data_IF_456279186385
#
_entry.id   IF_456279186385
#
_cell.length_a   1.000
_cell.length_b   1.000
_cell.length_c   1.000
_cell.angle_alpha   90.00
_cell.angle_beta   90.00
_cell.angle_gamma   90.00
#
_symmetry.space_group_name_H-M   'P 1'
#
loop_
_entity.id
_entity.type
_entity.pdbx_description
1 polymer ?
#
# COMPACT_ATOMS: atom_id res chain seq x y z
N UNK A 1 -11.45 -4.54 -0.87
CA UNK A 1 -12.40 -3.91 -0.14
C UNK A 1 -13.18 -3.65 -0.92
N UNK A 2 -14.74 -3.73 -0.96
CA UNK A 2 -16.22 -3.40 -1.93
C UNK A 2 -16.58 -2.54 -1.16
N UNK A 3 -17.66 -2.08 -1.47
CA UNK A 3 -18.17 -0.52 -1.66
C UNK A 3 -19.57 -1.05 -1.38
N UNK A 4 -20.55 -0.42 -0.59
CA UNK A 4 -21.89 -1.28 -0.26
C UNK A 4 -22.64 0.47 0.20
N UNK A 5 -24.55 0.15 -0.35
CA UNK A 5 -24.96 1.46 0.54
C UNK A 5 -26.07 0.77 0.89
N UNK A 6 -26.10 1.11 2.65
CA UNK A 6 -27.04 1.38 3.50
C UNK A 6 -28.00 2.23 3.73
N UNK A 7 -29.71 1.77 3.34
CA UNK A 7 -30.33 2.66 3.18
C UNK A 7 -30.83 3.03 4.82
N UNK A 8 -31.22 4.06 5.26
CA UNK A 8 -31.80 4.84 6.50
C UNK A 8 -32.90 5.28 6.29
N UNK A 9 -33.50 5.10 6.93
CA UNK A 9 -35.37 5.68 6.79
C UNK A 9 -35.27 6.43 8.02
N UNK A 10 -35.28 7.92 8.18
CA UNK A 10 -35.03 8.71 9.16
C UNK A 10 -36.36 8.83 10.29
N UNK A 11 -37.84 7.97 9.67
CA UNK A 11 -38.55 8.22 10.51
C UNK A 11 -38.61 7.09 11.49
N UNK A 12 -37.41 6.22 11.15
CA UNK A 12 -37.64 4.80 12.29
C UNK A 12 -35.81 5.33 13.18
N UNK A 13 -34.83 5.48 12.29
CA UNK A 13 -33.53 6.16 12.66
C UNK A 13 -32.93 7.33 12.18
N UNK A 14 -32.82 8.11 13.88
CA UNK A 14 -33.17 9.67 13.82
C UNK A 14 -31.22 10.10 13.50
N UNK A 15 -30.63 9.82 12.24
CA UNK A 15 -29.59 10.14 11.71
C UNK A 15 -28.79 11.33 11.66
N UNK A 16 -29.55 12.51 11.57
CA UNK A 16 -28.82 13.56 11.64
C UNK A 16 -28.27 13.37 13.01
N UNK A 17 -28.99 13.50 14.06
CA UNK A 17 -28.44 13.61 15.37
C UNK A 17 -27.38 12.73 15.38
N UNK A 18 -27.11 11.45 15.25
CA UNK A 18 -26.87 10.25 15.07
C UNK A 18 -24.67 11.23 14.39
N UNK A 19 -25.07 11.91 13.55
CA UNK A 19 -23.86 12.31 12.63
C UNK A 19 -23.10 13.48 13.41
N UNK A 20 -23.86 14.10 14.64
CA UNK A 20 -23.47 14.86 15.22
C UNK A 20 -23.01 14.88 16.71
N UNK A 21 -23.35 13.52 16.80
CA UNK A 21 -22.48 12.67 18.12
C UNK A 21 -21.21 12.25 17.60
N UNK A 22 -20.00 12.78 18.54
CA UNK A 22 -18.64 12.19 18.27
C UNK A 22 -18.38 11.24 18.30
N UNK A 23 -19.29 9.82 19.02
CA UNK A 23 -18.61 9.20 18.61
C UNK A 23 -18.76 8.16 16.81
N UNK A 24 -17.51 7.62 16.70
CA UNK A 24 -17.01 6.98 15.70
C UNK A 24 -17.71 5.52 15.00
N UNK A 25 -17.71 5.00 16.31
CA UNK A 25 -18.29 3.50 16.38
C UNK A 25 -19.61 3.52 16.18
N UNK A 26 -20.50 2.77 15.10
CA UNK A 26 -21.81 2.69 14.93
C UNK A 26 -22.04 1.80 14.27
N UNK A 27 -23.36 0.34 15.61
CA UNK A 27 -23.43 -0.67 14.73
C UNK A 27 -25.04 -0.68 13.43
N UNK A 28 -25.23 -1.30 12.77
CA UNK A 28 -26.00 -1.38 11.42
C UNK A 28 -26.51 -2.66 11.30
N UNK A 29 -27.71 -2.99 11.18
CA UNK A 29 -28.84 -3.96 10.93
C UNK A 29 -28.70 -4.65 9.30
N UNK A 30 -27.79 -5.98 9.12
CA UNK A 30 -27.92 -6.65 7.73
C UNK A 30 -28.64 -7.75 7.89
N UNK A 31 -30.30 -7.31 7.16
CA UNK A 31 -31.14 -8.49 7.57
C UNK A 31 -31.17 -9.85 6.24
N UNK A 32 -30.65 -9.30 5.30
CA UNK A 32 -30.64 -10.27 4.18
C UNK A 32 -29.40 -10.93 3.06
N UNK A 33 -29.10 -9.89 3.90
CA UNK A 33 -26.80 -10.59 2.78
C UNK A 33 -25.77 -9.97 4.48
N UNK A 34 -26.08 -11.12 5.44
CA UNK A 34 -24.86 -10.62 6.68
C UNK A 34 -23.46 -10.96 6.43
N UNK A 35 -23.39 -12.32 5.68
CA UNK A 35 -22.05 -12.78 5.13
C UNK A 35 -21.41 -12.11 3.58
N UNK A 36 -22.07 -11.58 2.91
CA UNK A 36 -21.47 -10.47 2.07
C UNK A 36 -20.44 -9.31 2.37
N UNK A 37 -20.66 -8.38 3.96
CA UNK A 37 -19.51 -7.32 3.92
C UNK A 37 -18.97 -8.07 5.20
N UNK A 38 -17.85 -7.72 4.91
CA UNK A 38 -16.57 -8.06 5.54
C UNK A 38 -15.63 -6.75 5.93
N UNK A 39 -15.07 -7.27 7.67
CA UNK A 39 -13.86 -6.24 7.44
C UNK A 39 -12.94 -5.50 6.13
N UNK A 40 -13.19 -4.08 6.62
CA UNK A 40 -12.35 -3.23 5.48
C UNK A 40 -13.08 -3.00 4.44
N UNK A 41 -14.51 -3.27 4.20
CA UNK A 41 -15.45 -2.35 3.27
C UNK A 41 -15.86 -1.44 3.36
N UNK A 42 -16.26 -0.07 2.76
CA UNK A 42 -16.66 0.83 2.83
C UNK A 42 -18.52 0.90 2.20
N UNK A 43 -19.28 1.44 3.79
CA UNK A 43 -20.54 1.94 3.31
C UNK A 43 -20.92 3.35 3.34
N UNK A 44 -21.50 3.10 2.22
CA UNK A 44 -22.50 4.73 2.24
C UNK A 44 -24.01 4.48 3.08
N UNK A 45 -24.22 5.51 3.95
CA UNK A 45 -25.42 5.94 4.65
C UNK A 45 -26.34 6.14 3.26
N UNK A 46 -27.14 5.81 3.08
CA UNK A 46 -27.98 6.45 2.22
C UNK A 46 -29.42 6.93 3.14
N UNK A 47 -29.92 8.03 3.44
CA UNK A 47 -30.99 8.39 3.66
C UNK A 47 -32.44 9.05 2.50
N UNK A 48 -33.32 7.74 3.35
CA UNK A 48 -34.55 7.78 1.77
C UNK A 48 -35.70 9.35 2.36
N UNK A 49 -36.29 8.94 1.92
CA UNK A 49 -37.51 10.00 1.74
C UNK A 49 -37.47 11.32 1.00
N UNK A 50 -37.58 12.92 1.20
CA UNK A 50 -37.87 13.80 0.56
C UNK A 50 -36.22 13.92 0.37
N UNK A 51 -35.45 14.16 1.09
CA UNK A 51 -34.00 14.55 1.53
C UNK A 51 -33.07 13.30 0.83
N UNK A 52 -33.50 12.29 0.44
CA UNK A 52 -32.83 10.90 -0.09
C UNK A 52 -31.64 11.63 -0.93
N UNK A 53 -30.29 10.68 -0.39
CA UNK A 53 -28.92 11.06 -0.38
C UNK A 53 -28.26 9.96 0.09
N UNK A 54 -26.64 10.35 -0.02
CA UNK A 54 -25.61 10.07 0.92
C UNK A 54 -25.57 10.92 2.02
N UNK A 55 -25.45 10.46 3.00
CA UNK A 55 -25.39 11.70 4.05
C UNK A 55 -24.10 11.16 5.12
N UNK A 56 -23.35 10.13 4.95
CA UNK A 56 -22.09 9.63 5.49
C UNK A 56 -21.65 8.44 5.08
N UNK A 57 -20.24 8.31 4.90
CA UNK A 57 -19.87 6.88 4.98
C UNK A 57 -18.88 6.34 6.43
N UNK A 58 -18.91 5.17 6.28
CA UNK A 58 -17.99 4.27 7.13
C UNK A 58 -17.16 3.18 6.82
N UNK A 59 -16.34 2.84 7.58
CA UNK A 59 -15.58 1.82 7.37
C UNK A 59 -15.90 0.40 8.22
N UNK A 60 -16.10 -1.17 7.58
CA UNK A 60 -16.80 -2.24 8.26
C UNK A 60 -15.49 -2.44 9.33
N UNK A 61 -15.56 -2.76 10.48
CA UNK A 61 -14.87 -2.98 11.46
C UNK A 61 -15.01 -4.51 11.90
N UNK A 62 -15.94 -4.69 11.67
CA UNK A 62 -16.51 -6.62 12.24
C UNK A 62 -17.25 -7.08 11.35
N UNK A 63 -17.39 -8.00 10.96
CA UNK A 63 -18.78 -8.60 10.29
C UNK A 63 -20.35 -8.58 10.90
N UNK A 64 -21.00 -8.83 10.30
CA UNK A 64 -22.49 -9.10 10.74
C UNK A 64 -22.10 -10.06 11.72
N UNK A 65 -22.46 -10.24 12.83
CA UNK A 65 -23.06 -11.07 14.00
C UNK A 65 -23.98 -10.50 14.67
N UNK A 66 -24.76 -11.97 15.30
CA UNK A 66 -25.80 -11.79 16.02
C UNK A 66 -25.67 -10.94 17.27
N UNK A 67 -26.81 -9.83 17.33
CA UNK A 67 -26.04 -9.13 18.67
C UNK A 67 -27.25 -7.89 18.95
N UNK A 68 -27.66 -7.76 20.17
CA UNK A 68 -28.74 -6.84 20.48
C UNK A 68 -27.95 -5.40 19.97
N UNK A 69 -29.03 -4.14 20.12
CA UNK A 69 -28.55 -3.11 19.49
C UNK A 69 -27.75 -2.48 20.49
N UNK A 70 -26.93 -1.46 20.01
CA UNK A 70 -25.73 -1.28 21.28
C UNK A 70 -26.17 -0.19 21.93
N UNK A 71 -26.65 -0.06 22.99
CA UNK A 71 -27.06 0.82 24.30
C UNK A 71 -26.88 2.42 23.65
N UNK A 72 -25.78 2.62 22.94
CA UNK A 72 -25.35 4.11 23.03
C UNK A 72 -25.90 4.52 21.52
N UNK A 73 -26.55 3.44 20.91
CA UNK A 73 -27.10 3.51 19.24
C UNK A 73 -28.67 3.78 19.24
N UNK A 74 -29.36 2.56 20.44
CA UNK A 74 -30.58 2.87 21.10
C UNK A 74 -31.53 4.07 20.78
N UNK A 75 -30.21 5.44 21.40
CA UNK A 75 -30.72 6.66 21.55
C UNK A 75 -31.00 7.54 20.29
N UNK A 76 -30.94 6.87 19.29
CA UNK A 76 -31.28 7.62 17.97
C UNK A 76 -32.72 6.57 17.31
N UNK A 77 -32.73 5.45 17.98
CA UNK A 77 -34.22 5.02 17.49
C UNK A 77 -35.48 5.62 17.26
N UNK A 78 -36.03 5.81 17.28
CA UNK A 78 -37.81 6.25 17.35
C UNK A 78 -38.19 4.98 18.41
N UNK A 79 -38.41 4.06 17.64
CA UNK A 79 -38.65 2.44 18.38
C UNK A 79 -37.70 2.00 18.74
N UNK A 80 -36.63 1.43 19.71
CA UNK A 80 -35.36 0.86 19.88
C UNK A 80 -36.19 -0.66 19.91
N UNK A 81 -35.71 -1.78 19.02
CA UNK A 81 -35.72 -3.26 18.86
C UNK A 81 -35.12 -4.03 19.81
N UNK A 82 -35.57 -4.57 20.65
CA UNK A 82 -34.38 -5.18 21.90
C UNK A 82 -34.20 -6.79 20.98
N UNK A 83 -34.54 -6.99 19.29
CA UNK A 83 -34.30 -8.10 19.13
C UNK A 83 -33.00 -8.42 18.59
N UNK A 84 -32.21 -9.60 18.74
CA UNK A 84 -31.15 -10.22 18.75
C UNK A 84 -30.64 -10.01 16.87
N UNK A 85 -30.22 -9.83 16.10
CA UNK A 85 -30.24 -9.53 14.84
C UNK A 85 -28.74 -9.33 14.15
N UNK A 86 -28.43 -10.05 12.89
CA UNK A 86 -27.17 -9.79 12.23
C UNK A 86 -27.17 -8.50 12.38
N UNK A 87 -25.35 -7.84 12.55
CA UNK A 87 -25.30 -6.40 13.14
C UNK A 87 -23.80 -6.39 12.75
N UNK A 88 -23.54 -5.50 11.64
CA UNK A 88 -21.97 -5.15 11.60
C UNK A 88 -21.73 -3.79 12.60
N UNK A 89 -20.34 -4.32 13.00
CA UNK A 89 -20.14 -3.01 13.69
C UNK A 89 -18.66 -2.40 12.73
N UNK A 90 -18.84 -0.68 12.23
CA UNK A 90 -18.48 -0.16 11.79
C UNK A 90 -17.91 1.45 12.16
N UNK A 91 -17.20 2.02 11.54
CA UNK A 91 -16.74 3.43 12.30
C UNK A 91 -17.21 4.25 11.22
N UNK A 92 -17.71 5.31 11.58
CA UNK A 92 -17.79 6.73 11.02
C UNK A 92 -16.31 7.58 10.53
N UNK A 93 -16.43 7.32 9.12
CA UNK A 93 -15.51 7.95 8.43
C UNK A 93 -14.97 9.47 8.06
N UNK A 94 -16.76 9.66 7.36
CA UNK A 94 -17.17 10.92 7.06
C UNK A 94 -18.29 11.21 7.05
N UNK A 95 -18.73 12.29 7.61
CA UNK A 95 -20.20 13.01 7.48
C UNK A 95 -19.62 14.82 7.70
N UNK A 96 -20.95 15.25 7.41
CA UNK A 96 -21.36 16.37 7.73
C UNK A 96 -21.04 17.36 5.99
N UNK A 97 -21.75 16.48 5.32
CA UNK A 97 -22.07 16.47 3.47
C UNK A 97 -23.29 16.20 3.32
N UNK A 98 -23.93 16.34 2.16
CA UNK A 98 -25.44 15.59 2.02
C UNK A 98 -25.33 15.48 0.44
N UNK A 99 -25.24 14.43 -0.45
CA UNK A 99 -24.97 14.57 -1.70
C UNK A 99 -26.80 13.99 -2.16
N UNK A 100 -27.09 15.00 -2.39
CA UNK A 100 -28.77 14.85 -2.73
C UNK A 100 -28.79 13.19 -4.21
N UNK A 101 -29.66 12.79 -4.60
CA UNK A 101 -29.97 11.54 -5.16
C UNK A 101 -30.13 12.59 -7.17
N UNK A 102 -31.02 13.66 -6.72
CA UNK A 102 -30.52 14.40 -8.24
C UNK A 102 -28.84 14.41 -8.33
N UNK A 103 -27.78 14.94 -7.29
CA UNK A 103 -27.02 15.54 -7.78
C UNK A 103 -25.53 14.53 -8.15
N UNK A 104 -26.11 13.07 -7.19
CA UNK A 104 -25.69 11.89 -8.04
C UNK A 104 -25.72 11.38 -9.28
N UNK A 105 -27.24 11.72 -9.64
CA UNK A 105 -27.64 10.92 -10.87
C UNK A 105 -27.23 11.71 -11.95
N UNK A 106 -26.84 13.22 -11.36
CA UNK A 106 -26.24 14.10 -12.57
C UNK A 106 -24.57 13.54 -13.17
N UNK A 107 -23.93 12.70 -11.83
CA UNK A 107 -22.61 12.75 -11.69
C UNK A 107 -22.59 11.48 -13.16
N UNK A 108 -21.96 11.52 -13.85
CA UNK A 108 -21.68 10.09 -15.24
C UNK A 108 -20.52 9.25 -14.55
N UNK A 109 -21.07 7.92 -14.17
CA UNK A 109 -20.69 6.87 -13.90
C UNK A 109 -21.62 6.35 -12.25
N UNK A 110 -22.55 7.49 -11.54
CA UNK A 110 -23.07 7.39 -10.47
C UNK A 110 -24.64 6.88 -10.62
N UNK A 111 -25.18 7.45 -12.18
CA UNK A 111 -26.40 7.43 -12.50
C UNK A 111 -26.80 6.17 -12.78
N UNK A 112 -25.70 4.84 -12.46
CA UNK A 112 -26.16 3.14 -12.30
C UNK A 112 -26.21 2.50 -10.59
N UNK A 113 -26.23 3.50 -9.35
CA UNK A 113 -26.27 3.35 -8.35
C UNK A 113 -27.24 2.15 -8.47
N UNK A 114 -26.92 1.57 -7.46
CA UNK A 114 -28.40 0.24 -7.08
C UNK A 114 -29.11 1.01 -6.60
N UNK A 115 -29.15 1.89 -5.65
CA UNK A 115 -30.37 2.53 -5.00
C UNK A 115 -31.02 3.34 -6.01
N UNK A 116 -30.81 3.77 -7.11
CA UNK A 116 -31.85 4.25 -7.56
C UNK A 116 -32.68 3.40 -8.69
N UNK A 117 -32.43 2.34 -8.81
CA UNK A 117 -32.96 1.33 -9.68
C UNK A 117 -33.44 -0.13 -9.04
N UNK A 118 -32.35 -0.32 -8.08
CA UNK A 118 -33.34 -1.38 -6.72
C UNK A 118 -34.74 -1.58 -6.37
N UNK A 119 -35.47 -2.64 -6.33
CA UNK A 119 -36.45 -3.08 -5.51
C UNK A 119 -36.74 -1.98 -4.12
N UNK A 120 -37.75 -1.47 -3.94
CA UNK A 120 -38.03 -0.78 -3.08
C UNK A 120 -37.89 -1.40 -1.76
N UNK A 121 -37.68 -2.59 -1.21
CA UNK A 121 -37.65 -3.38 0.16
C UNK A 121 -36.83 -4.00 -0.18
N UNK A 122 -35.13 -3.89 -0.88
CA UNK A 122 -33.67 -3.68 0.13
C UNK A 122 -33.60 -2.62 0.44
N UNK A 123 -32.52 -3.00 1.75
CA UNK A 123 -32.11 -1.73 2.73
C UNK A 123 -30.44 -2.23 2.66
N UNK A 124 -29.87 -3.03 1.64
CA UNK A 124 -28.58 -2.78 1.48
C UNK A 124 -28.26 -3.35 0.10
N UNK A 125 -27.59 -2.78 -0.75
CA UNK A 125 -26.89 -2.62 -1.76
C UNK A 125 -25.57 -3.01 -1.94
N UNK A 126 -24.92 -3.84 -2.73
CA UNK A 126 -23.71 -3.95 -3.20
C UNK A 126 -23.43 -2.77 -4.41
N UNK A 127 -22.20 -2.08 -4.49
CA UNK A 127 -22.03 -0.79 -5.50
C UNK A 127 -20.97 -1.53 -6.16
N UNK A 128 -20.77 -1.54 -7.37
CA UNK A 128 -19.27 -1.82 -8.32
C UNK A 128 -18.54 -1.28 -8.05
N UNK A 129 -17.15 -1.59 -7.90
CA UNK A 129 -15.63 -0.82 -8.04
C UNK A 129 -15.62 0.53 -8.33
N UNK A 130 -15.97 0.74 -10.06
CA UNK A 130 -15.90 2.12 -10.36
C UNK A 130 -17.03 3.19 -9.95
N UNK A 131 -18.01 2.89 -9.52
CA UNK A 131 -19.00 3.84 -8.78
C UNK A 131 -18.83 3.92 -7.40
N UNK A 132 -18.41 3.17 -6.50
CA UNK A 132 -17.98 3.29 -5.28
C UNK A 132 -16.89 3.87 -5.17
N UNK A 133 -15.43 4.14 -6.28
CA UNK A 133 -14.24 4.67 -6.40
C UNK A 133 -14.89 6.11 -6.56
N UNK A 134 -15.58 6.12 -7.07
CA UNK A 134 -16.28 7.34 -8.26
C UNK A 134 -16.78 8.35 -6.35
N UNK A 135 -17.74 7.75 -6.11
CA UNK A 135 -18.73 8.23 -4.89
C UNK A 135 -17.72 8.41 -3.61
N UNK A 136 -16.59 7.67 -3.58
CA UNK A 136 -15.82 7.66 -2.30
C UNK A 136 -14.98 9.09 -2.57
N UNK A 137 -14.64 9.19 -3.78
CA UNK A 137 -13.45 10.48 -4.33
C UNK A 137 -14.72 11.33 -4.41
N UNK A 138 -15.59 11.83 -4.24
CA UNK A 138 -16.30 12.37 -4.22
C UNK A 138 -17.14 13.00 -2.46
N UNK A 139 -16.67 11.93 -1.45
CA UNK A 139 -16.96 12.46 -0.60
C UNK A 139 -15.45 12.89 0.17
N UNK A 140 -14.55 12.31 -0.02
CA UNK A 140 -13.36 12.75 0.65
C UNK A 140 -13.41 14.00 -0.24
N UNK A 141 -13.48 14.55 -1.15
CA UNK A 141 -13.23 16.26 -1.77
C UNK A 141 -14.03 16.55 -0.95
N UNK A 142 -15.62 16.68 -0.34
CA UNK A 142 -16.46 17.22 -0.40
C UNK A 142 -16.25 17.60 1.79
N UNK A 143 -15.16 16.17 2.23
CA UNK A 143 -15.21 16.37 3.72
C UNK A 143 -13.84 16.58 4.27
N UNK A 144 -12.70 17.31 3.54
CA UNK A 144 -11.51 17.50 3.67
C UNK A 144 -10.74 16.33 4.06
N UNK A 145 -11.47 15.21 4.42
CA UNK A 145 -10.52 14.03 5.05
C UNK A 145 -10.27 13.07 3.79
N UNK A 146 -9.07 13.02 3.39
CA UNK A 146 -8.74 12.60 1.97
C UNK A 146 -9.03 10.66 3.09
N UNK A 147 -8.05 9.91 2.37
CA UNK A 147 -8.03 8.49 2.42
C UNK A 147 -6.98 8.63 3.56
N UNK A 148 -6.68 8.14 4.19
CA UNK A 148 -6.03 8.42 5.27
C UNK A 148 -4.63 7.70 5.02
N UNK A 149 -3.71 8.72 5.09
CA UNK A 149 -2.60 8.79 5.03
C UNK A 149 -2.23 7.57 5.18
N UNK A 150 -0.99 6.68 4.65
CA UNK A 150 -0.41 5.71 4.92
C UNK A 150 0.45 5.06 5.85
N UNK A 151 0.41 4.13 6.64
CA UNK A 151 1.17 4.40 7.85
C UNK A 151 2.55 5.64 7.78
N UNK A 152 3.05 5.56 8.71
CA UNK A 152 4.86 5.97 9.00
C UNK A 152 5.53 4.83 8.94
N UNK A 153 6.36 4.76 7.74
CA UNK A 153 7.33 3.71 7.75
C UNK A 153 8.25 4.03 8.75
N UNK A 154 9.08 3.19 9.22
CA UNK A 154 10.89 3.22 9.84
C UNK A 154 11.91 4.80 9.44
N UNK A 155 11.71 4.34 8.17
CA UNK A 155 12.71 5.21 7.77
C UNK A 155 11.87 6.68 7.94
N UNK A 156 10.98 6.87 7.34
CA UNK A 156 10.12 8.39 7.69
C UNK A 156 10.21 8.97 9.19
N UNK A 157 10.20 7.87 9.95
CA UNK A 157 10.00 8.25 11.14
C UNK A 157 11.58 8.36 12.14
N UNK A 158 12.53 7.74 11.55
CA UNK A 158 13.79 7.84 11.90
C UNK A 158 14.43 9.47 10.86
N UNK A 159 13.82 10.29 10.19
CA UNK A 159 14.33 11.38 9.94
C UNK A 159 13.39 12.32 11.09
N UNK A 160 12.15 11.72 11.33
CA UNK A 160 11.32 12.75 12.18
C UNK A 160 12.13 12.98 13.63
N UNK A 161 12.57 11.72 13.97
CA UNK A 161 13.28 11.48 15.19
C UNK A 161 14.96 12.12 14.91
N UNK A 162 15.46 12.45 14.47
CA UNK A 162 16.75 13.19 13.59
C UNK A 162 16.73 14.34 14.08
N UNK A 163 15.40 15.00 13.19
CA UNK A 163 14.96 16.45 13.62
C UNK A 163 14.77 16.82 14.97
N UNK A 164 13.75 15.69 15.78
CA UNK A 164 13.39 15.93 16.80
C UNK A 164 14.92 16.17 17.66
N UNK A 165 16.03 15.23 17.10
CA UNK A 165 17.13 15.37 18.37
C UNK A 165 17.75 16.73 18.02
N UNK A 166 18.47 16.73 16.25
CA UNK A 166 18.74 17.85 15.87
C UNK A 166 18.09 19.15 16.84
N UNK A 167 17.08 19.59 16.60
CA UNK A 167 16.26 20.62 17.15
C UNK A 167 16.53 20.98 18.87
N UNK A 168 17.43 20.37 19.31
CA UNK A 168 17.63 20.37 20.82
C UNK A 168 16.42 19.64 21.73
N UNK A 169 15.45 18.42 21.00
CA UNK A 169 14.46 17.75 21.89
C UNK A 169 13.02 18.69 21.95
N UNK A 170 13.37 20.00 21.54
CA UNK A 170 12.12 20.54 21.27
C UNK A 170 10.75 20.88 20.29
N UNK A 171 9.86 21.24 21.02
CA UNK A 171 8.46 21.47 19.69
C UNK A 171 9.11 22.34 18.38
N UNK A 172 8.63 21.86 17.26
CA UNK A 172 8.67 21.99 16.40
C UNK A 172 7.39 22.79 15.66
N UNK A 173 6.90 23.80 15.07
CA UNK A 173 6.66 24.32 14.00
C UNK A 173 6.24 24.02 12.86
N UNK A 174 5.18 23.88 11.90
CA UNK A 174 4.68 23.43 11.28
C UNK A 174 5.58 24.75 9.49
N UNK A 175 5.38 26.02 10.13
CA UNK A 175 5.99 27.20 9.07
C UNK A 175 7.77 26.69 9.24
N UNK A 176 8.30 25.78 10.15
CA UNK A 176 10.01 25.75 10.04
C UNK A 176 10.75 26.10 9.36
N UNK A 177 11.62 26.08 8.60
CA UNK A 177 12.13 25.76 7.19
C UNK A 177 12.88 24.21 7.48
N UNK A 178 13.10 24.12 8.68
CA UNK A 178 13.46 22.20 8.71
C UNK A 178 12.65 21.30 8.45
N UNK A 179 10.98 21.54 9.07
CA UNK A 179 10.22 20.86 8.97
C UNK A 179 9.75 20.77 7.51
N UNK A 180 9.67 22.04 6.66
CA UNK A 180 9.44 21.95 5.34
C UNK A 180 10.26 21.13 4.71
N UNK A 181 11.20 20.97 4.75
CA UNK A 181 12.42 20.60 4.09
C UNK A 181 12.41 18.94 4.32
N UNK A 182 12.30 18.46 5.70
CA UNK A 182 11.66 16.71 6.01
C UNK A 182 10.40 16.56 5.22
N UNK A 183 9.75 17.61 5.15
CA UNK A 183 8.62 16.88 4.36
C UNK A 183 8.55 16.84 2.89
N UNK A 184 9.75 17.39 2.22
CA UNK A 184 9.96 17.44 0.99
C UNK A 184 10.90 16.37 0.79
N UNK A 185 11.83 15.92 1.82
CA UNK A 185 12.79 14.70 2.04
C UNK A 185 11.95 13.41 2.32
N UNK A 186 10.54 13.56 2.82
CA UNK A 186 10.06 12.48 3.08
C UNK A 186 8.82 12.19 2.04
N UNK A 187 8.18 13.11 1.11
CA UNK A 187 7.85 13.32 -0.10
C UNK A 187 8.34 12.28 -1.31
N UNK A 188 9.64 12.84 -1.56
CA UNK A 188 10.67 12.14 -2.27
C UNK A 188 10.91 10.95 -2.29
N UNK A 189 10.96 9.94 -0.83
CA UNK A 189 10.84 8.34 -0.77
C UNK A 189 10.05 7.78 -1.63
N UNK A 190 10.61 6.84 -2.05
CA UNK A 190 9.93 5.96 -2.89
C UNK A 190 9.35 4.47 -2.48
N UNK A 191 8.65 5.22 -1.25
CA UNK A 191 8.08 4.42 -0.21
C UNK A 191 6.69 4.17 -0.41
N UNK A 192 5.64 4.70 -0.75
CA UNK A 192 4.29 4.57 -0.87
C UNK A 192 3.52 5.49 -2.80
N UNK A 193 3.60 4.67 -3.64
CA UNK A 193 2.79 5.20 -4.67
C UNK A 193 2.24 6.01 -5.11
N UNK A 194 2.01 7.25 -6.13
CA UNK A 194 1.41 8.45 -5.62
C UNK A 194 -0.39 7.99 -5.62
N UNK A 195 -0.51 6.91 -6.08
CA UNK A 195 -1.84 6.68 -5.92
C UNK A 195 -2.63 6.52 -4.88
N UNK A 196 -1.88 6.07 -3.49
CA UNK A 196 -2.40 6.28 -2.32
C UNK A 196 -1.85 7.46 -1.75
N UNK A 197 -1.30 8.63 -2.13
CA UNK A 197 -0.72 9.11 -1.19
C UNK A 197 -2.25 10.20 -1.37
N UNK A 198 -2.84 10.99 -0.11
CA UNK A 198 -4.18 11.73 -0.21
C UNK A 198 -3.47 13.14 -0.19
N UNK A 199 -3.73 13.98 -0.89
CA UNK A 199 -3.69 15.44 -0.95
C UNK A 199 -2.73 16.25 0.55
N UNK A 200 -3.05 15.28 1.77
CA UNK A 200 -2.40 15.82 2.60
C UNK A 200 -1.14 15.13 3.34
N UNK A 201 -0.42 14.50 2.28
CA UNK A 201 0.41 12.87 2.39
C UNK A 201 1.68 13.45 3.24
N UNK A 202 2.31 13.27 4.16
CA UNK A 202 3.47 14.09 4.77
C UNK A 202 4.15 15.49 4.21
N UNK A 203 2.71 16.38 4.60
CA UNK A 203 2.82 17.85 4.45
C UNK A 203 3.54 18.30 5.81
N UNK A 204 3.85 19.80 5.57
CA UNK A 204 4.54 20.25 6.95
C UNK A 204 3.60 19.94 8.11
N UNK A 205 2.23 20.13 8.37
CA UNK A 205 1.66 20.19 9.30
C UNK A 205 1.62 18.69 9.75
N UNK A 206 1.72 17.60 9.31
CA UNK A 206 1.50 16.10 9.22
C UNK A 206 2.96 15.71 10.14
N UNK A 207 4.38 16.48 9.50
CA UNK A 207 5.50 16.16 9.47
C UNK A 207 5.84 16.84 10.89
N UNK A 208 5.58 18.32 11.04
CA UNK A 208 5.69 18.70 12.42
C UNK A 208 4.65 18.07 13.96
N UNK A 209 3.66 17.44 13.33
CA UNK A 209 3.04 16.91 14.27
C UNK A 209 3.80 15.60 14.57
N UNK A 210 4.34 14.53 13.47
CA UNK A 210 5.29 13.61 13.42
C UNK A 210 6.31 13.73 14.34
N UNK A 211 7.12 15.07 14.44
CA UNK A 211 8.09 14.56 15.55
C UNK A 211 8.08 15.43 16.83
N UNK A 212 6.98 15.71 16.95
CA UNK A 212 6.28 16.43 18.27
C UNK A 212 5.91 14.87 19.00
N UNK A 213 5.61 14.09 18.29
CA UNK A 213 5.15 12.55 18.85
C UNK A 213 6.25 12.18 19.72
N UNK A 214 7.39 12.27 19.37
CA UNK A 214 8.20 11.45 20.35
C UNK A 214 8.49 12.30 21.88
N UNK A 215 7.96 13.42 22.47
CA UNK A 215 8.19 14.13 22.82
C UNK A 215 7.52 13.38 23.99
N UNK A 216 6.49 12.74 23.75
CA UNK A 216 5.54 11.47 25.01
C UNK A 216 6.54 9.99 24.91
N UNK A 217 7.50 10.28 24.62
CA UNK A 217 8.92 9.01 24.97
C UNK A 217 9.92 9.60 25.69
N UNK A 218 10.18 10.82 25.35
CA UNK A 218 11.40 11.76 25.95
C UNK A 218 11.23 12.06 27.24
N UNK A 219 12.19 11.27 28.53
CA UNK A 219 12.44 11.58 29.68
C UNK A 219 12.68 12.99 30.25
N UNK A 220 13.47 13.70 29.53
CA UNK A 220 14.15 14.58 29.23
C UNK A 220 13.28 15.92 28.96
N UNK A 221 12.04 15.59 28.31
CA UNK A 221 11.09 16.97 28.14
C UNK A 221 9.87 17.07 29.03
N UNK A 222 10.12 17.87 29.77
CA UNK A 222 9.40 19.14 30.27
C UNK A 222 7.89 18.86 30.16
N UNK A 223 7.16 17.96 29.52
CA UNK A 223 5.38 18.03 29.37
C UNK A 223 4.79 16.84 28.80
N UNK A 224 3.80 16.44 28.74
CA UNK A 224 2.96 15.44 28.98
C UNK A 224 3.35 15.09 27.67
N UNK A 225 3.45 15.37 26.39
CA UNK A 225 3.41 14.84 25.32
C UNK A 225 2.25 14.56 24.30
N UNK A 226 2.34 14.41 22.96
CA UNK A 226 1.12 14.03 22.41
C UNK A 226 0.41 12.01 22.45
N UNK A 227 -0.31 11.92 23.61
CA UNK A 227 -0.95 10.51 24.14
C UNK A 227 -1.16 9.84 23.07
N UNK A 228 -1.04 10.40 21.87
CA UNK A 228 -1.55 9.18 20.35
C UNK A 228 -0.42 8.83 19.40
N UNK A 229 1.00 8.87 20.17
CA UNK A 229 1.96 8.21 19.73
C UNK A 229 2.64 6.60 19.21
N UNK A 230 1.85 5.91 18.68
CA UNK A 230 1.48 4.53 18.11
C UNK A 230 3.06 3.97 18.09
N UNK A 231 2.97 2.81 18.19
CA UNK A 231 4.26 1.43 18.85
C UNK A 231 5.06 1.69 17.62
N UNK A 232 4.99 1.80 16.03
CA UNK A 232 5.88 2.38 15.61
C UNK A 232 7.01 3.54 15.81
N UNK A 233 6.24 4.47 16.52
CA UNK A 233 7.22 5.65 16.83
C UNK A 233 7.76 5.10 18.29
N UNK A 234 7.37 4.23 19.10
CA UNK A 234 8.38 4.03 20.37
C UNK A 234 9.47 3.05 19.79
N UNK A 235 9.28 2.08 18.74
CA UNK A 235 10.00 1.33 18.61
C UNK A 235 11.32 2.17 17.82
N UNK A 236 10.91 3.33 16.93
CA UNK A 236 12.46 3.68 16.41
C UNK A 236 12.75 4.44 17.63
N UNK A 237 12.15 5.12 18.74
CA UNK A 237 12.35 5.58 20.11
C UNK A 237 13.58 4.50 20.50
N UNK A 238 12.98 4.00 21.29
CA UNK A 238 13.44 2.62 22.02
C UNK A 238 14.85 2.19 21.25
N UNK A 239 14.96 2.21 20.13
CA UNK A 239 16.25 2.09 19.20
C UNK A 239 17.12 2.92 19.72
N UNK A 240 17.46 4.15 18.83
CA UNK A 240 17.99 5.33 18.72
C UNK A 240 18.02 6.20 20.27
N UNK A 241 17.42 6.25 21.32
CA UNK A 241 17.32 7.15 22.10
C UNK A 241 19.11 7.37 22.77
N UNK A 242 19.57 5.87 23.10
CA UNK A 242 20.66 6.37 23.75
C UNK A 242 21.91 6.16 22.35
N UNK A 243 21.53 6.21 21.48
CA UNK A 243 22.70 6.46 20.70
C UNK A 243 22.07 7.41 18.96
N UNK A 244 22.52 8.51 19.43
CA UNK A 244 22.12 9.56 18.62
C UNK A 244 23.27 9.82 17.42
N UNK A 245 24.46 9.09 17.64
CA UNK A 245 25.40 9.02 16.66
C UNK A 245 24.78 8.12 15.36
N UNK A 246 24.50 7.04 15.99
CA UNK A 246 24.03 6.06 14.88
C UNK A 246 22.49 6.01 14.55
N UNK A 247 21.56 7.40 14.70
CA UNK A 247 20.10 7.98 14.59
C UNK A 247 20.86 8.62 13.22
N UNK A 248 21.48 9.68 13.45
CA UNK A 248 22.19 10.52 12.48
C UNK A 248 23.11 9.87 11.31
N UNK A 249 23.23 8.66 11.48
CA UNK A 249 24.08 8.13 10.71
C UNK A 249 22.67 7.13 9.14
N UNK A 250 22.00 7.22 10.36
CA UNK A 250 20.50 6.47 9.71
C UNK A 250 20.20 7.38 9.06
N UNK A 251 19.65 8.48 9.75
CA UNK A 251 19.25 9.12 8.95
C UNK A 251 19.64 10.09 7.45
N UNK A 252 21.16 10.51 7.52
CA UNK A 252 21.66 10.75 6.64
C UNK A 252 21.67 9.68 5.20
N UNK A 253 21.40 8.55 5.24
CA UNK A 253 21.41 7.23 4.53
C UNK A 253 20.14 7.38 3.75
N UNK A 254 19.10 7.39 5.02
CA UNK A 254 17.77 7.49 4.36
C UNK A 254 17.52 9.32 3.21
N UNK A 255 18.53 10.16 3.79
CA UNK A 255 18.56 11.24 3.09
C UNK A 255 19.16 10.64 1.81
N UNK A 256 20.48 10.59 1.87
CA UNK A 256 21.16 10.14 0.43
C UNK A 256 20.18 9.34 -0.65
N UNK A 257 19.42 8.51 -0.22
CA UNK A 257 18.53 7.34 -0.49
C UNK A 257 17.38 8.11 -1.59
N UNK A 258 16.99 9.14 -0.66
CA UNK A 258 16.13 10.66 -1.06
C UNK A 258 16.67 11.37 -2.50
N UNK A 259 17.44 11.49 -2.09
CA UNK A 259 18.30 12.64 -3.39
C UNK A 259 18.70 11.73 -4.52
N UNK A 260 18.99 10.45 -4.69
CA UNK A 260 19.16 10.03 -5.78
C UNK A 260 20.37 9.52 -5.88
N UNK A 261 21.47 9.47 -5.31
CA UNK A 261 22.92 8.85 -4.51
C UNK A 261 22.73 7.16 -4.93
N UNK A 262 21.93 6.94 -6.43
CA UNK A 262 22.89 5.61 -6.31
C UNK A 262 24.25 5.54 -7.12
N UNK A 263 24.97 6.67 -6.87
CA UNK A 263 26.12 6.62 -7.98
C UNK A 263 27.26 6.46 -7.54
N UNK A 264 27.15 6.15 -5.65
CA UNK A 264 27.84 6.15 -4.26
C UNK A 264 28.04 4.37 -4.33
N UNK A 265 26.68 3.87 -4.75
CA UNK A 265 26.55 2.40 -3.54
C UNK A 265 26.96 1.40 -4.76
N UNK A 266 27.77 1.40 -6.50
CA UNK A 266 27.56 1.02 -7.41
C UNK A 266 29.09 0.50 -7.76
N UNK A 267 29.86 1.32 -7.26
CA UNK A 267 31.34 0.92 -7.51
C UNK A 267 31.95 0.03 -6.62
N UNK A 268 32.21 -0.78 -6.87
CA UNK A 268 33.31 -1.89 -5.84
C UNK A 268 34.77 -2.18 -6.32
N UNK A 269 35.19 -0.47 -6.65
CA UNK A 269 36.27 -0.31 -7.76
C UNK A 269 36.83 0.84 -6.90
N UNK A 270 37.44 1.17 -5.40
CA UNK A 270 38.35 1.77 -4.82
C UNK A 270 39.29 0.70 -4.31
N UNK A 271 40.56 0.74 -4.88
CA UNK A 271 41.70 -0.11 -4.35
C UNK A 271 41.67 -0.55 -2.37
N UNK A 272 41.33 -1.39 -2.22
CA UNK A 272 41.48 -2.02 -0.74
C UNK A 272 42.89 -1.98 -0.76
N UNK A 273 43.49 -1.16 0.38
CA UNK A 273 44.66 -1.99 1.50
C UNK A 273 44.52 -3.15 2.08
N UNK A 274 45.39 -4.30 1.58
CA UNK A 274 45.18 -5.68 1.84
C UNK A 274 45.09 -5.99 3.14
N UNK A 275 44.92 -5.00 4.63
CA UNK A 275 45.30 -5.67 5.78
C UNK A 275 44.19 -5.02 6.62
N UNK A 276 42.77 -4.52 5.80
CA UNK A 276 41.88 -4.55 6.87
C UNK A 276 40.32 -5.77 7.11
N UNK A 277 40.47 -6.26 8.23
CA UNK A 277 39.49 -6.96 8.83
C UNK A 277 37.95 -7.15 8.21
N UNK A 278 37.54 -6.98 7.36
CA UNK A 278 35.86 -6.86 7.10
C UNK A 278 34.78 -7.52 7.95
N UNK A 279 34.20 -6.89 8.47
CA UNK A 279 32.74 -7.80 9.11
C UNK A 279 31.89 -7.77 8.32
N UNK A 280 31.83 -8.76 7.36
CA UNK A 280 30.94 -9.34 6.61
C UNK A 280 29.44 -9.87 7.68
N UNK A 281 28.59 -9.44 7.52
CA UNK A 281 27.71 -10.04 8.21
C UNK A 281 26.49 -8.62 8.04
N UNK A 282 26.81 -7.25 8.03
CA UNK A 282 25.74 -6.17 7.71
C UNK A 282 24.71 -6.39 6.94
N UNK A 283 23.15 -6.85 7.53
CA UNK A 283 21.74 -6.91 7.48
C UNK A 283 21.32 -5.69 6.67
N UNK A 284 21.43 -5.29 5.54
CA UNK A 284 21.09 -4.43 4.91
C UNK A 284 19.64 -4.50 4.59
N UNK A 285 18.13 -4.02 5.20
CA UNK A 285 17.01 -4.56 4.42
C UNK A 285 16.90 -3.26 3.37
N UNK A 286 16.90 -4.54 1.91
CA UNK A 286 16.40 -4.12 0.63
C UNK A 286 14.83 -3.99 0.82
N UNK A 287 14.42 -3.17 0.43
CA UNK A 287 12.91 -2.99 0.26
C UNK A 287 12.50 -3.35 -1.50
N UNK A 288 12.40 -4.41 -1.71
CA UNK A 288 11.60 -5.12 -2.79
C UNK A 288 10.63 -4.59 -3.38
N UNK A 289 10.14 -3.34 -4.38
CA UNK A 289 9.21 -3.51 -4.66
C UNK A 289 9.11 -4.33 -6.17
N UNK A 290 8.19 -5.29 -5.19
CA UNK A 290 7.49 -6.72 -5.91
C UNK A 290 6.46 -5.70 -7.10
N UNK A 291 6.39 -5.45 -8.23
CA UNK A 291 5.80 -5.56 -9.19
C UNK A 291 4.86 -7.32 -9.21
N UNK A 292 3.74 -7.14 -9.29
CA UNK A 292 2.69 -8.44 -9.35
C UNK A 292 3.03 -9.49 -10.11
N UNK A 293 3.89 -10.19 -9.95
CA UNK A 293 4.67 -11.50 -10.87
C UNK A 293 3.50 -12.74 -10.26
N UNK A 294 2.66 -12.46 -10.98
CA UNK A 294 1.60 -13.91 -11.13
C UNK A 294 2.42 -15.14 -11.16
N UNK A 295 2.69 -15.58 -9.74
CA UNK A 295 3.61 -17.06 -9.89
C UNK A 295 2.89 -18.39 -10.69
N UNK A 296 1.49 -18.07 -10.94
CA UNK A 296 1.35 -19.34 -12.31
C UNK A 296 1.63 -18.77 -13.42
N UNK A 297 1.88 -18.04 -13.70
CA UNK A 297 2.42 -17.59 -15.53
C UNK A 297 4.08 -18.35 -15.19
N UNK A 298 4.99 -18.01 -14.47
CA UNK A 298 6.53 -18.57 -14.16
C UNK A 298 6.13 -20.63 -14.51
N UNK A 299 4.91 -20.97 -13.58
CA UNK A 299 4.47 -22.23 -13.67
C UNK A 299 4.37 -22.94 -14.36
N UNK A 300 3.40 -22.16 -15.64
CA UNK A 300 2.64 -22.23 -16.73
C UNK A 300 3.98 -22.49 -17.96
N UNK A 301 4.95 -21.23 -17.80
CA UNK A 301 6.28 -21.51 -18.54
C UNK A 301 6.57 -22.53 -18.66
N UNK A 302 7.12 -22.99 -17.40
CA UNK A 302 8.31 -24.29 -17.11
C UNK A 302 7.77 -25.21 -17.13
N UNK A 303 5.95 -25.52 -17.20
CA UNK A 303 5.56 -27.00 -17.27
C UNK A 303 5.15 -26.76 -18.86
N UNK A 304 4.97 -25.78 -19.51
CA UNK A 304 5.41 -26.13 -21.20
C UNK A 304 6.59 -26.13 -21.55
N UNK A 305 7.46 -25.84 -21.06
CA UNK A 305 8.93 -26.00 -22.04
C UNK A 305 9.02 -27.28 -21.11
N UNK A 306 8.74 -27.98 -20.82
CA UNK A 306 8.99 -28.96 -19.82
C UNK A 306 8.12 -30.48 -20.80
N UNK A 307 6.82 -30.36 -20.91
CA UNK A 307 6.06 -30.51 -21.69
C UNK A 307 6.64 -31.04 -23.33
N UNK A 308 6.94 -29.56 -23.48
CA UNK A 308 7.49 -29.20 -25.17
C UNK A 308 8.91 -29.50 -25.37
N UNK A 309 10.09 -29.87 -24.42
CA UNK A 309 11.37 -30.19 -24.71
C UNK A 309 11.72 -30.94 -23.64
N UNK A 310 11.00 -31.63 -23.05
CA UNK A 310 11.45 -32.78 -21.78
C UNK A 310 12.98 -32.14 -20.81
N UNK A 311 12.97 -31.29 -21.00
CA UNK A 311 13.97 -30.34 -20.23
C UNK A 311 14.23 -28.84 -19.64
N UNK A 312 14.71 -28.19 -18.78
CA UNK A 312 14.63 -26.64 -18.28
C UNK A 312 16.34 -26.21 -18.73
N UNK A 313 16.71 -26.39 -19.86
CA UNK A 313 17.82 -26.02 -20.42
C UNK A 313 17.73 -24.48 -20.70
N UNK A 314 18.76 -23.36 -20.29
CA UNK A 314 19.01 -22.26 -20.68
C UNK A 314 18.99 -22.04 -22.36
N UNK A 315 18.39 -20.87 -22.58
CA UNK A 315 18.39 -20.51 -23.96
C UNK A 315 19.16 -19.44 -24.48
N UNK A 316 20.38 -19.69 -23.75
CA UNK A 316 21.42 -18.52 -23.86
C UNK A 316 22.53 -19.50 -24.19
N UNK A 317 23.16 -20.12 -23.63
CA UNK A 317 24.28 -21.23 -22.97
C UNK A 317 24.15 -22.88 -23.27
N UNK A 318 22.75 -23.38 -22.90
CA UNK A 318 22.10 -24.43 -23.10
C UNK A 318 22.25 -25.28 -21.41
N UNK A 319 22.81 -24.62 -20.84
CA UNK A 319 23.30 -25.38 -19.19
C UNK A 319 21.38 -25.93 -18.63
N UNK A 320 21.47 -27.04 -18.06
CA UNK A 320 20.38 -27.47 -17.66
C UNK A 320 21.03 -28.23 -15.97
N UNK A 321 20.14 -27.37 -15.16
CA UNK A 321 20.79 -27.73 -13.77
C UNK A 321 19.88 -29.20 -13.29
N UNK A 322 18.48 -29.74 -13.89
CA UNK A 322 18.32 -30.91 -13.66
C UNK A 322 19.56 -32.34 -14.44
N UNK A 323 19.99 -32.14 -15.21
CA UNK A 323 21.37 -32.78 -15.63
C UNK A 323 22.11 -32.97 -15.23
N UNK A 324 23.29 -31.04 -14.69
CA UNK A 324 24.30 -31.36 -13.36
C UNK A 324 24.12 -31.88 -12.74
N UNK A 325 23.47 -31.12 -11.77
CA UNK A 325 23.21 -30.98 -10.48
C UNK A 325 22.08 -32.23 -9.42
N UNK A 326 20.98 -32.59 -10.69
CA UNK A 326 20.42 -34.30 -10.46
C UNK A 326 19.43 -33.38 -10.00
N UNK A 327 18.31 -34.22 -8.48
CA UNK A 327 17.20 -33.81 -8.05
C UNK A 327 16.93 -32.01 -7.11
N UNK A 328 18.45 -31.67 -6.69
CA UNK A 328 18.31 -29.70 -6.76
C UNK A 328 18.18 -29.41 -7.68
N UNK A 329 18.53 -29.80 -8.78
CA UNK A 329 18.58 -28.72 -10.34
C UNK A 329 17.24 -28.85 -10.75
N UNK A 330 15.97 -29.58 -10.30
CA UNK A 330 14.72 -29.78 -10.88
C UNK A 330 14.08 -28.61 -10.76
N UNK A 331 13.40 -27.93 -12.07
CA UNK A 331 12.72 -26.33 -11.65
C UNK A 331 13.21 -25.41 -11.48
N UNK A 332 14.91 -25.79 -11.29
CA UNK A 332 15.60 -24.23 -10.48
C UNK A 332 15.88 -23.34 -11.78
N UNK A 333 15.88 -23.41 -13.12
CA UNK A 333 16.11 -22.38 -14.25
C UNK A 333 15.05 -21.14 -13.79
N UNK A 334 15.78 -20.35 -14.62
CA UNK A 334 14.92 -18.77 -13.80
C UNK A 334 13.92 -18.31 -15.56
N UNK A 335 12.73 -17.85 -15.14
CA UNK A 335 11.77 -17.00 -16.13
C UNK A 335 12.80 -15.14 -16.32
N UNK A 336 13.12 -15.25 -17.33
CA UNK A 336 13.03 -14.13 -17.69
C UNK A 336 12.30 -13.33 -18.72
N UNK A 337 11.96 -12.11 -18.71
CA UNK A 337 11.05 -11.38 -19.37
C UNK A 337 11.60 -10.85 -20.69
N UNK A 338 11.17 -11.18 -21.84
CA UNK A 338 12.01 -10.50 -23.32
C UNK A 338 11.99 -8.96 -23.11
N UNK A 339 10.83 -8.55 -23.14
CA UNK A 339 10.62 -7.08 -22.66
C UNK A 339 10.81 -6.68 -21.25
N UNK A 340 11.60 -5.48 -21.00
CA UNK A 340 12.10 -5.36 -19.80
C UNK A 340 10.80 -5.07 -19.03
N UNK A 341 10.25 -5.58 -17.45
CA UNK A 341 8.69 -5.12 -16.91
C UNK A 341 8.74 -3.57 -16.56
N UNK A 342 9.94 -2.53 -16.57
CA UNK A 342 9.48 -1.24 -16.73
C UNK A 342 8.66 -0.75 -17.66
N UNK A 343 8.95 -1.71 -19.00
CA UNK A 343 8.20 -0.72 -20.38
C UNK A 343 7.17 -1.58 -20.84
N UNK A 344 6.61 -2.28 -19.66
CA UNK A 344 5.10 -2.92 -20.14
C UNK A 344 3.99 -2.12 -19.92
N UNK A 345 3.10 -1.55 -20.39
CA UNK A 345 1.63 -0.89 -20.20
C UNK A 345 1.14 -1.90 -19.06
N UNK A 346 0.56 -1.07 -17.78
CA UNK A 346 -0.08 -1.81 -17.40
C UNK A 346 -1.36 -2.93 -17.04
N UNK A 347 -1.76 -2.83 -18.52
CA UNK A 347 -2.97 -3.23 -19.58
C UNK A 347 -2.04 -4.60 -20.39
N UNK A 348 -1.51 -4.65 -20.72
CA UNK A 348 -0.53 -5.15 -21.89
C UNK A 348 -0.42 -6.78 -21.34
N UNK A 349 -1.20 -7.67 -22.20
CA UNK A 349 -1.10 -9.21 -21.65
C UNK A 349 0.06 -9.68 -22.36
N UNK A 350 0.74 -9.90 -21.19
CA UNK A 350 1.83 -11.38 -21.30
C UNK A 350 1.50 -12.16 -21.72
N UNK A 351 2.50 -12.86 -22.73
CA UNK A 351 1.92 -14.06 -23.24
C UNK A 351 3.38 -15.60 -22.90
N UNK A 352 3.11 -16.58 -22.57
CA UNK A 352 4.03 -17.21 -22.42
C UNK A 352 5.25 -17.22 -23.82
N UNK A 353 4.92 -16.66 -24.62
CA UNK A 353 6.18 -16.26 -25.93
C UNK A 353 7.01 -15.22 -24.93
N UNK A 354 6.76 -14.65 -24.62
CA UNK A 354 7.41 -13.31 -24.23
C UNK A 354 7.91 -13.93 -22.73
N UNK A 355 8.24 -15.13 -22.37
CA UNK A 355 9.23 -15.21 -21.72
C UNK A 355 10.27 -16.51 -21.95
N UNK A 356 11.41 -16.38 -21.46
CA UNK A 356 12.62 -17.13 -21.72
C UNK A 356 13.02 -17.89 -20.52
N UNK A 357 13.28 -19.05 -20.51
CA UNK A 357 14.14 -19.93 -19.42
C UNK A 357 15.87 -19.94 -19.56
N UNK A 358 16.34 -19.07 -18.69
CA UNK A 358 17.72 -18.50 -18.41
C UNK A 358 18.32 -19.49 -16.78
N UNK A 359 19.69 -19.91 -17.11
CA UNK A 359 20.19 -19.76 -15.99
C UNK A 359 20.39 -18.41 -14.88
N UNK A 360 20.88 -18.72 -13.56
CA UNK A 360 21.30 -17.65 -12.80
C UNK A 360 22.31 -17.05 -13.57
N UNK A 361 23.13 -17.45 -14.34
CA UNK A 361 24.75 -16.58 -14.77
C UNK A 361 24.17 -15.50 -15.81
N UNK A 362 23.60 -16.41 -16.74
CA UNK A 362 23.06 -15.30 -18.20
C UNK A 362 22.00 -14.46 -17.42
N UNK A 363 20.98 -14.81 -16.66
CA UNK A 363 19.70 -13.88 -16.10
C UNK A 363 20.42 -12.72 -16.09
N UNK A 364 21.33 -12.71 -15.09
CA UNK A 364 21.90 -11.52 -14.02
C UNK A 364 23.25 -11.02 -14.99
N UNK A 365 24.01 -11.44 -16.55
CA UNK A 365 24.50 -10.84 -17.22
C UNK A 365 23.44 -9.77 -18.21
N UNK A 366 22.24 -10.80 -18.89
CA UNK A 366 21.53 -9.96 -19.46
C UNK A 366 20.90 -8.60 -18.69
N UNK A 367 20.46 -8.34 -17.35
CA UNK A 367 20.39 -7.48 -16.11
C UNK A 367 21.39 -6.13 -16.04
N UNK A 368 22.83 -6.98 -16.72
CA UNK A 368 23.79 -5.86 -16.00
C UNK A 368 24.26 -5.31 -17.80
N UNK A 369 23.80 -5.49 -19.18
CA UNK A 369 24.31 -5.08 -19.75
C UNK A 369 22.85 -3.53 -20.47
N UNK A 370 22.16 -3.39 -19.53
CA UNK A 370 21.04 -2.60 -19.28
C UNK A 370 21.51 -1.35 -18.73
N UNK A 371 22.94 -1.41 -18.37
CA UNK A 371 23.42 0.03 -17.64
C UNK A 371 25.14 0.01 -18.53
N UNK A 372 25.11 0.90 -19.21
CA UNK A 372 24.79 2.58 -20.15
C UNK A 372 23.99 2.24 -21.01
N UNK A 373 23.98 1.12 -21.52
CA UNK A 373 22.98 0.75 -22.86
C UNK A 373 21.84 -0.30 -22.73
N UNK A 374 20.95 -0.44 -23.99
CA UNK A 374 20.09 -1.60 -24.19
C UNK A 374 20.31 -2.65 -23.67
N UNK A 375 19.28 -3.33 -22.22
CA UNK A 375 19.67 -4.57 -21.93
C UNK A 375 19.53 -5.60 -23.60
N UNK A 376 20.55 -6.92 -23.29
CA UNK A 376 20.56 -7.47 -24.54
C UNK A 376 19.24 -8.59 -24.47
N UNK A 377 18.76 -8.55 -25.66
CA UNK A 377 17.79 -9.41 -25.75
C UNK A 377 18.32 -11.28 -25.79
N UNK A 378 17.88 -12.15 -25.38
CA UNK A 378 18.24 -13.13 -25.09
C UNK A 378 19.04 -13.87 -26.27
N UNK A 379 18.58 -13.45 -27.94
CA UNK A 379 19.60 -14.15 -28.46
C UNK A 379 20.43 -13.30 -29.08
N UNK A 380 20.56 -11.51 -28.65
CA UNK A 380 22.17 -11.31 -28.41
C UNK A 380 22.88 -12.02 -28.11
N UNK A 381 22.27 -12.37 -26.62
CA UNK A 381 23.57 -12.99 -25.05
C UNK A 381 23.73 -14.78 -26.13
N UNK A 382 22.92 -15.03 -26.59
CA UNK A 382 22.99 -16.73 -27.23
C UNK A 382 24.27 -16.25 -28.12
N UNK A 383 24.19 -15.28 -29.08
CA UNK A 383 25.30 -15.05 -30.28
C UNK A 383 26.28 -14.71 -30.04
N UNK A 384 26.34 -13.99 -28.29
CA UNK A 384 27.88 -13.73 -28.13
C UNK A 384 28.06 -14.52 -27.39
N UNK A 385 27.60 -15.88 -26.69
CA UNK A 385 27.75 -16.74 -26.22
C UNK A 385 28.38 -18.06 -26.79
N UNK A 386 27.69 -18.00 -28.22
CA UNK A 386 28.22 -18.68 -29.58
C UNK A 386 29.60 -18.38 -29.58
N UNK A 387 30.02 -17.49 -30.09
CA UNK A 387 31.04 -16.45 -30.64
C UNK A 387 32.12 -16.86 -29.44
N UNK A 388 31.96 -16.95 -28.18
CA UNK A 388 33.21 -17.11 -27.27
C UNK A 388 33.44 -18.49 -27.11
N UNK A 389 32.47 -19.17 -27.16
CA UNK A 389 32.34 -20.88 -27.21
C UNK A 389 32.23 -21.50 -28.38
N UNK A 390 32.77 -21.36 -29.34
CA UNK A 390 32.46 -22.24 -30.48
C UNK A 390 32.77 -23.60 -30.47
N UNK A 391 32.47 -24.58 -29.47
CA UNK A 391 32.44 -25.86 -29.17
C UNK A 391 31.27 -26.54 -28.63
N UNK A 392 30.72 -25.52 -27.70
CA UNK A 392 29.28 -25.72 -26.88
C UNK A 392 27.86 -24.82 -27.29
N UNK A 393 27.50 -26.11 -28.83
CA UNK A 393 26.22 -25.72 -29.66
C UNK A 393 24.87 -25.61 -28.40
N UNK A 394 24.39 -24.55 -28.48
CA UNK A 394 22.75 -24.81 -27.52
C UNK A 394 21.72 -25.81 -28.79
N UNK A 395 21.32 -27.04 -29.00
CA UNK A 395 20.77 -27.48 -29.72
C UNK A 395 18.94 -27.40 -28.96
#
# INVERSE_FOLDING_TARGET
>A
MAYWIFKCNPKWYRLEERLRDPRETITWKVSRTPEAVAPGDVVFLWQTGPDRGVRAAMTVERAAEERSEDPAEKAYWTEPEEEVTPRVVARLTHRGFHFRSEELKAVPGLERLPVFHGFQQKTVFPVDDEAGDLLHDKIVAATGRGPRNPPWTRDELILAMDLYVRNGRKHVRKSDPRVIELSETVNALPVYPPEVRSASFRNPTGVAMKVSNFQAFDPDYEGDGLRAAGAATEAVWSEFYHHPDRLAEAANAVRAFAQGSMAELNNPGGAADEDEAWTEGRLQRRTHLRRERRPDRVRKKKAAVMKAKGRLACEVCGFDFAEEWGKPGVEFAECHHTTPVAELHPDQPVRLADLAILCANCHRLIHRTAKPGPMWSVPEAATEWRRRHPGQAVT
#
